data_IF_435213995925
#
_entry.id   IF_435213995925
#
_cell.length_a   1.000
_cell.length_b   1.000
_cell.length_c   1.000
_cell.angle_alpha   90.00
_cell.angle_beta   90.00
_cell.angle_gamma   90.00
#
_symmetry.space_group_name_H-M   'P 1'
#
loop_
_entity.id
_entity.type
_entity.pdbx_description
1 polymer ?
#
# COMPACT_ATOMS: atom_id res chain seq x y z
N UNK A 1 11.66 2.79 -17.41
CA UNK A 1 10.86 3.79 -16.30
C UNK A 1 10.47 4.63 -17.20
N UNK A 2 8.87 5.14 -17.79
CA UNK A 2 8.90 6.57 -18.82
C UNK A 2 8.76 7.84 -17.93
N UNK A 3 9.10 8.40 -19.27
CA UNK A 3 9.53 10.18 -19.52
C UNK A 3 8.37 10.36 -18.29
N UNK A 4 8.79 11.16 -17.08
CA UNK A 4 7.82 12.13 -16.42
C UNK A 4 7.37 13.18 -17.04
N UNK A 5 8.15 13.82 -17.90
CA UNK A 5 7.73 15.30 -18.67
C UNK A 5 6.86 14.20 -19.89
N UNK A 6 6.49 13.25 -20.53
CA UNK A 6 5.70 12.94 -21.56
C UNK A 6 4.64 12.16 -20.93
N UNK A 7 3.81 12.46 -19.31
CA UNK A 7 2.67 11.93 -19.03
C UNK A 7 1.60 13.28 -19.19
N UNK A 8 0.45 12.72 -19.37
CA UNK A 8 -0.41 13.41 -19.52
C UNK A 8 -0.46 15.01 -18.46
N UNK A 9 -1.06 15.77 -18.34
CA UNK A 9 -1.80 16.54 -17.20
C UNK A 9 -3.01 16.44 -16.38
N UNK A 10 -3.36 16.47 -15.34
CA UNK A 10 -4.16 16.61 -15.21
C UNK A 10 -5.31 17.01 -15.86
N UNK A 11 -5.55 18.40 -16.17
CA UNK A 11 -6.64 19.15 -17.00
C UNK A 11 -6.35 18.26 -18.45
N UNK A 12 -5.71 17.87 -18.52
CA UNK A 12 -5.47 16.63 -20.37
C UNK A 12 -6.34 15.89 -20.10
N UNK A 13 -5.96 14.95 -18.99
CA UNK A 13 -6.30 13.87 -18.47
C UNK A 13 -8.49 13.95 -18.54
N UNK A 14 -9.07 15.25 -17.78
CA UNK A 14 -10.33 15.17 -17.46
C UNK A 14 -10.81 15.83 -18.67
N UNK A 15 -10.47 16.15 -19.89
CA UNK A 15 -10.94 16.21 -21.28
C UNK A 15 -11.26 15.30 -21.91
N UNK A 16 -10.50 14.11 -21.92
CA UNK A 16 -10.69 12.96 -22.17
C UNK A 16 -11.97 12.55 -22.54
N UNK A 17 -12.20 11.87 -23.60
CA UNK A 17 -13.27 11.34 -24.09
C UNK A 17 -14.10 9.66 -23.20
N UNK A 18 -12.56 9.15 -22.65
CA UNK A 18 -12.73 7.83 -21.99
C UNK A 18 -13.30 8.45 -20.34
N UNK A 19 -13.27 9.88 -20.09
CA UNK A 19 -14.09 10.52 -18.81
C UNK A 19 -14.76 10.98 -19.19
N UNK A 20 -14.84 11.86 -19.87
CA UNK A 20 -16.08 12.84 -20.53
C UNK A 20 -16.89 12.21 -21.12
N UNK A 21 -17.46 11.08 -21.90
CA UNK A 21 -17.65 10.58 -22.96
C UNK A 21 -18.86 9.63 -22.28
N UNK A 22 -19.66 8.87 -23.22
CA UNK A 22 -20.51 7.71 -22.17
C UNK A 22 -19.52 6.88 -23.07
N UNK A 23 -19.75 5.57 -21.70
CA UNK A 23 -18.93 4.49 -21.60
C UNK A 23 -19.44 3.26 -21.71
N UNK A 24 -19.22 2.32 -21.94
CA UNK A 24 -19.89 0.86 -22.18
C UNK A 24 -20.34 0.96 -20.08
N UNK A 25 -21.41 0.31 -20.70
CA UNK A 25 -22.47 -0.08 -19.24
C UNK A 25 -22.57 -1.61 -19.48
N UNK A 26 -21.70 -2.61 -19.90
CA UNK A 26 -21.45 -3.92 -19.71
C UNK A 26 -20.49 -4.40 -18.59
N UNK A 27 -21.44 -5.70 -18.05
CA UNK A 27 -21.22 -6.30 -16.70
C UNK A 27 -19.59 -6.55 -17.04
N UNK A 28 -18.59 -5.83 -16.03
CA UNK A 28 -17.11 -6.65 -16.19
C UNK A 28 -17.27 -7.82 -15.32
N UNK A 29 -17.85 -8.96 -15.46
CA UNK A 29 -17.34 -10.03 -14.73
C UNK A 29 -16.60 -10.74 -13.90
N UNK A 30 -15.05 -10.78 -15.03
CA UNK A 30 -13.88 -11.28 -14.81
C UNK A 30 -12.91 -10.02 -13.82
N UNK A 31 -13.02 -8.84 -14.32
CA UNK A 31 -12.39 -8.01 -13.57
C UNK A 31 -13.03 -7.72 -11.99
N UNK A 32 -14.36 -7.72 -11.48
CA UNK A 32 -14.82 -8.18 -10.22
C UNK A 32 -14.52 -9.09 -9.65
N UNK A 33 -14.15 -10.02 -10.62
CA UNK A 33 -13.14 -11.80 -9.46
C UNK A 33 -11.75 -11.47 -9.26
N UNK A 34 -11.02 -10.90 -10.01
CA UNK A 34 -9.74 -10.22 -10.01
C UNK A 34 -9.49 -9.27 -9.36
N UNK A 35 -10.69 -8.08 -8.79
CA UNK A 35 -10.09 -7.12 -7.47
C UNK A 35 -10.86 -8.15 -6.60
N UNK A 36 -11.36 -8.84 -6.15
CA UNK A 36 -11.90 -9.78 -5.16
C UNK A 36 -10.28 -10.15 -4.72
N UNK A 37 -9.65 -10.80 -5.78
CA UNK A 37 -8.81 -11.78 -5.84
C UNK A 37 -7.27 -10.50 -5.10
N UNK A 38 -6.97 -9.81 -5.80
CA UNK A 38 -6.07 -8.03 -5.52
C UNK A 38 -6.22 -7.87 -4.13
N UNK A 39 -7.43 -7.67 -3.88
CA UNK A 39 -8.24 -7.12 -2.16
C UNK A 39 -7.25 -7.83 -1.24
N UNK A 40 -7.46 -9.25 -1.40
CA UNK A 40 -7.70 -10.27 -0.77
C UNK A 40 -6.04 -10.03 -0.26
N UNK A 41 -5.39 -10.36 -1.46
CA UNK A 41 -3.69 -10.30 -1.51
C UNK A 41 -2.99 -8.74 -0.70
N UNK A 42 -3.82 -7.55 -1.05
CA UNK A 42 -3.55 -6.41 -0.79
C UNK A 42 -3.27 -6.33 0.69
N UNK A 43 -4.86 -6.58 1.73
CA UNK A 43 -4.82 -6.96 2.49
C UNK A 43 -3.75 -7.55 3.54
N UNK A 44 -3.93 -8.91 3.44
CA UNK A 44 -2.97 -9.93 3.51
C UNK A 44 -1.28 -9.08 3.80
N UNK A 45 -0.95 -9.04 2.48
CA UNK A 45 0.23 -8.29 2.46
C UNK A 45 0.35 -7.23 3.31
N UNK A 46 -0.51 -6.04 3.72
CA UNK A 46 -0.81 -4.90 4.72
C UNK A 46 -0.58 -5.17 6.22
N UNK A 47 -1.62 -6.69 6.58
CA UNK A 47 -1.10 -7.20 7.70
C UNK A 47 -0.10 -7.85 8.25
N UNK A 48 0.73 -8.50 7.37
CA UNK A 48 1.44 -9.31 7.44
C UNK A 48 3.00 -8.47 7.78
N UNK A 49 2.90 -6.92 6.52
CA UNK A 49 4.06 -5.92 7.12
C UNK A 49 3.26 -5.14 8.75
N UNK A 50 2.64 -5.08 9.23
CA UNK A 50 2.11 -4.67 10.32
C UNK A 50 2.80 -5.37 11.41
N UNK A 51 2.36 -6.83 11.28
CA UNK A 51 3.03 -7.43 12.25
C UNK A 51 4.34 -7.70 12.11
N UNK A 52 5.01 -7.50 11.12
CA UNK A 52 6.69 -7.79 11.15
C UNK A 52 6.94 -6.48 12.03
N UNK A 53 6.62 -5.19 11.30
CA UNK A 53 7.20 -4.05 11.92
C UNK A 53 6.47 -3.83 13.34
N UNK A 54 5.36 -4.53 14.61
CA UNK A 54 5.12 -4.54 15.39
C UNK A 54 6.09 -5.41 16.12
N UNK A 55 6.45 -6.80 15.44
CA UNK A 55 7.49 -7.40 16.28
C UNK A 55 8.96 -7.12 16.58
N UNK A 56 9.45 -5.93 15.14
CA UNK A 56 10.48 -5.43 15.20
C UNK A 56 10.64 -5.06 16.18
N UNK A 57 9.60 -3.73 16.33
CA UNK A 57 9.36 -2.73 17.66
C UNK A 57 9.40 -3.14 18.74
N UNK A 58 8.76 -4.00 19.04
CA UNK A 58 8.97 -5.21 20.56
C UNK A 58 10.29 -5.41 20.67
N UNK A 59 10.81 -6.36 19.82
CA UNK A 59 12.29 -6.74 19.99
C UNK A 59 13.61 -5.46 20.19
N UNK A 60 12.99 -4.28 19.57
CA UNK A 60 14.19 -3.20 19.89
C UNK A 60 13.83 -2.25 21.10
N UNK A 61 12.30 -2.49 21.57
CA UNK A 61 12.52 -2.61 23.07
C UNK A 61 12.80 -2.79 24.10
N UNK A 62 13.26 -4.33 24.18
CA UNK A 62 13.49 -5.53 24.86
C UNK A 62 15.31 -5.34 24.82
N UNK A 63 15.38 -4.73 23.65
CA UNK A 63 17.32 -4.37 23.63
C UNK A 63 18.02 -3.30 24.52
N UNK A 64 17.02 -2.34 24.75
CA UNK A 64 16.70 -0.97 25.14
C UNK A 64 16.68 -0.99 26.91
N UNK A 65 15.96 -1.78 27.08
CA UNK A 65 15.15 -2.18 28.44
C UNK A 65 16.36 -2.68 29.32
N UNK A 66 17.41 -3.75 28.61
CA UNK A 66 18.38 -4.03 29.08
C UNK A 66 19.22 -3.54 29.26
N UNK A 67 19.68 -2.26 28.58
CA UNK A 67 20.81 -1.44 28.60
C UNK A 67 20.95 -0.05 29.79
N UNK A 68 19.68 -0.16 30.16
CA UNK A 68 19.27 0.71 31.35
C UNK A 68 19.33 0.28 33.42
N UNK A 69 19.48 -1.66 32.59
CA UNK A 69 19.70 -2.30 34.07
C UNK A 69 20.83 -2.06 34.48
N UNK A 70 21.65 -2.11 33.97
CA UNK A 70 22.78 -2.28 34.04
C UNK A 70 23.85 -1.34 35.00
N UNK A 71 23.23 -0.11 34.86
CA UNK A 71 24.32 1.14 35.50
C UNK A 71 24.09 1.80 36.61
N UNK A 72 23.13 0.55 37.76
CA UNK A 72 22.84 1.28 38.96
C UNK A 72 22.79 0.11 40.28
N UNK A 73 24.32 -0.36 39.67
CA UNK A 73 25.02 -1.39 40.87
C UNK A 73 26.54 -0.78 40.86
N UNK A 74 26.57 0.76 41.65
CA UNK A 74 27.61 1.20 42.67
C UNK A 74 27.50 1.07 43.95
#
# INVERSE_FOLDING_TARGET
VLNPAERATADALLQHPWITGVVSSVPLKTAVQELKRFNARRKFKAAVKTVQATASLLGRARTRGSSLAVDNTV
#
